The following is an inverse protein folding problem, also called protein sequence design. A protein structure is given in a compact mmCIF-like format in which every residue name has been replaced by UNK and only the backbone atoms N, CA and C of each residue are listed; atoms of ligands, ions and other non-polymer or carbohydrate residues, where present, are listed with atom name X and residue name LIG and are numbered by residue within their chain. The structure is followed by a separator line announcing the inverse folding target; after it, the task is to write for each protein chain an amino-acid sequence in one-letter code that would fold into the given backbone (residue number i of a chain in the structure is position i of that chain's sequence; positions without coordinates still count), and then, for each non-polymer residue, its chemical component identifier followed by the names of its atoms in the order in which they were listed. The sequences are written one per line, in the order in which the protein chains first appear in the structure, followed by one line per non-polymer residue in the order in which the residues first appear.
data_IF_315607649017
#
_entry.id   IF_315607649017
#
_cell.length_a   1.000
_cell.length_b   1.000
_cell.length_c   1.000
_cell.angle_alpha   90.00
_cell.angle_beta   90.00
_cell.angle_gamma   90.00
#
_symmetry.space_group_name_H-M   'P 1'
#
loop_
_entity.id
_entity.type
_entity.pdbx_description
1 polymer ?
#
# COMPACT_ATOMS: atom_id res chain seq x y z
N UNK A 1 5.82 29.43 -13.59
CA UNK A 1 4.53 29.19 -12.85
C UNK A 1 4.44 30.60 -12.28
N UNK A 2 2.87 31.27 -12.62
CA UNK A 2 2.62 32.17 -11.85
C UNK A 2 2.31 32.00 -10.65
N UNK A 3 2.59 32.89 -9.68
CA UNK A 3 1.95 32.97 -8.50
C UNK A 3 -0.01 32.25 -7.70
N UNK A 4 -0.39 31.85 -7.58
CA UNK A 4 -1.71 31.93 -7.13
C UNK A 4 -1.95 33.32 -6.28
N UNK A 5 -3.40 33.75 -6.84
CA UNK A 5 -3.97 35.10 -6.45
C UNK A 5 -3.56 35.49 -4.75
N UNK A 6 -3.99 34.17 -3.82
CA UNK A 6 -3.91 34.23 -2.36
C UNK A 6 -2.92 34.86 -1.80
N UNK A 7 -1.95 34.46 -2.96
CA UNK A 7 -0.16 34.97 -2.41
C UNK A 7 0.25 36.24 -3.09
N UNK A 8 -0.76 37.34 -2.62
CA UNK A 8 -0.37 39.05 -2.62
C UNK A 8 0.71 39.22 -1.86
N UNK A 9 2.01 39.33 -2.23
CA UNK A 9 3.06 39.47 -1.53
C UNK A 9 3.70 40.86 -2.00
N UNK A 10 3.50 41.72 -1.43
CA UNK A 10 3.94 43.18 -2.11
C UNK A 10 4.92 43.29 -2.53
N UNK A 11 6.22 42.20 -1.89
CA UNK A 11 7.63 42.22 -2.72
C UNK A 11 7.61 41.97 -3.61
N UNK A 12 6.83 40.57 -3.78
CA UNK A 12 6.58 40.06 -5.52
C UNK A 12 6.15 40.71 -6.09
N UNK A 13 5.11 41.92 -5.62
CA UNK A 13 4.67 42.49 -7.03
C UNK A 13 5.01 44.45 -7.41
N UNK A 14 5.52 44.64 -6.45
CA UNK A 14 6.76 46.23 -6.42
C UNK A 14 7.99 45.71 -7.00
N UNK A 15 8.52 44.59 -6.66
CA UNK A 15 10.06 44.11 -6.96
C UNK A 15 10.06 42.79 -7.78
N UNK A 16 9.84 42.07 -7.87
CA UNK A 16 10.00 40.77 -8.60
C UNK A 16 9.31 41.06 -10.17
N UNK A 17 8.17 41.15 -10.12
CA UNK A 17 7.02 41.61 -11.04
C UNK A 17 7.60 43.13 -11.91
N UNK A 18 8.37 44.10 -11.15
CA UNK A 18 8.99 44.83 -11.74
C UNK A 18 9.57 44.58 -12.71
N UNK A 19 9.34 44.75 -14.15
CA UNK A 19 10.05 44.45 -15.49
C UNK A 19 10.39 45.58 -16.05
N UNK A 20 10.48 46.93 -15.34
CA UNK A 20 10.59 47.95 -16.00
C UNK A 20 12.31 48.46 -16.00
N UNK A 21 13.14 48.77 -16.86
CA UNK A 21 15.01 49.10 -16.65
C UNK A 21 15.05 49.90 -15.79
N UNK A 22 14.38 50.82 -15.53
CA UNK A 22 14.44 52.02 -14.51
C UNK A 22 14.83 50.97 -12.96
N UNK A 23 15.39 51.70 -12.38
CA UNK A 23 16.38 51.33 -10.82
C UNK A 23 15.23 51.65 -10.06
N UNK A 24 15.19 50.92 -8.73
CA UNK A 24 14.32 50.41 -7.72
C UNK A 24 15.31 52.08 -6.74
N UNK A 25 14.67 52.00 -5.36
CA UNK A 25 15.40 53.44 -4.86
C UNK A 25 16.68 52.48 -4.06
N UNK A 26 17.65 53.21 -4.35
CA UNK A 26 18.82 52.19 -3.69
C UNK A 26 19.53 51.01 -4.56
N UNK A 27 18.68 50.63 -5.63
CA UNK A 27 18.85 49.43 -6.10
C UNK A 27 20.65 49.74 -7.06
N UNK A 28 21.52 48.72 -6.54
CA UNK A 28 22.45 48.04 -6.75
C UNK A 28 22.60 46.85 -7.87
N UNK A 29 23.56 47.05 -8.93
CA UNK A 29 23.21 45.84 -9.54
C UNK A 29 25.06 45.05 -10.15
N UNK A 30 25.10 43.93 -9.98
CA UNK A 30 26.61 43.17 -9.98
C UNK A 30 26.18 42.29 -10.86
N UNK A 31 27.44 42.00 -11.84
CA UNK A 31 27.34 40.53 -12.67
C UNK A 31 27.63 39.56 -11.99
N UNK A 32 26.92 38.39 -12.75
CA UNK A 32 26.92 37.13 -11.89
C UNK A 32 28.12 36.32 -12.50
N UNK A 33 29.06 35.98 -11.71
CA UNK A 33 29.88 34.90 -12.01
C UNK A 33 29.57 34.03 -12.45
N UNK A 34 30.87 33.33 -13.87
CA UNK A 34 29.92 32.76 -14.66
C UNK A 34 28.63 32.48 -15.91
N UNK A 35 27.93 34.05 -15.67
CA UNK A 35 26.94 34.65 -16.47
C UNK A 35 27.27 36.03 -16.82
N UNK A 36 28.38 36.23 -17.32
CA UNK A 36 28.65 37.35 -17.74
C UNK A 36 27.56 38.16 -18.35
N UNK A 37 26.68 37.83 -19.32
CA UNK A 37 25.65 38.04 -20.01
C UNK A 37 24.29 39.00 -19.25
N UNK A 38 24.54 38.68 -17.53
CA UNK A 38 23.65 39.32 -16.75
C UNK A 38 24.01 39.05 -15.39
N UNK A 39 22.92 40.46 -15.12
CA UNK A 39 23.38 41.07 -13.92
C UNK A 39 22.16 41.03 -12.75
N UNK A 40 22.86 40.94 -11.29
CA UNK A 40 21.78 40.44 -10.38
C UNK A 40 21.99 41.80 -8.86
N UNK A 41 20.12 41.92 -9.09
CA UNK A 41 20.30 43.22 -7.54
C UNK A 41 20.43 43.33 -6.78
N UNK A 42 20.82 44.03 -5.83
CA UNK A 42 20.63 43.49 -4.10
C UNK A 42 18.73 43.28 -3.71
N UNK A 43 18.32 43.70 -5.04
CA UNK A 43 16.62 43.15 -4.45
C UNK A 43 15.98 41.94 -5.26
N UNK A 44 16.99 41.51 -6.08
CA UNK A 44 16.69 40.22 -6.63
C UNK A 44 16.65 40.25 -7.70
N UNK A 45 16.38 41.33 -8.44
CA UNK A 45 15.87 41.23 -9.98
C UNK A 45 17.01 40.82 -10.35
N UNK A 46 16.48 40.15 -11.91
CA UNK A 46 17.78 39.53 -12.68
C UNK A 46 17.88 40.12 -14.32
N UNK A 47 18.78 40.93 -14.45
CA UNK A 47 19.13 41.61 -15.57
C UNK A 47 19.61 40.74 -16.64
N UNK A 48 19.00 40.71 -17.98
CA UNK A 48 19.80 40.48 -19.21
C UNK A 48 19.99 41.14 -20.06
N UNK A 49 21.31 41.14 -20.27
CA UNK A 49 22.45 42.45 -20.67
C UNK A 49 21.78 42.12 -22.45
N UNK A 50 22.04 43.25 -23.05
CA UNK A 50 22.36 43.57 -24.68
C UNK A 50 23.27 42.37 -25.15
N UNK A 51 23.06 41.62 -25.87
CA UNK A 51 24.31 40.70 -26.56
C UNK A 51 23.67 40.45 -27.81
N UNK A 52 25.40 40.15 -29.35
CA UNK A 52 24.68 39.57 -30.16
C UNK A 52 24.83 37.94 -29.95
N UNK A 53 23.57 37.36 -30.52
CA UNK A 53 23.24 36.02 -29.93
C UNK A 53 23.28 34.54 -30.88
N UNK A 54 23.70 33.46 -30.94
CA UNK A 54 23.67 32.89 -31.96
C UNK A 54 22.64 31.85 -32.10
N UNK A 55 21.48 31.49 -32.78
CA UNK A 55 20.64 30.25 -32.95
C UNK A 55 21.13 29.06 -32.82
N UNK A 56 20.43 27.63 -32.67
CA UNK A 56 21.35 26.70 -33.30
C UNK A 56 21.40 26.32 -34.72
N UNK A 57 20.55 27.09 -35.17
CA UNK A 57 20.96 27.51 -37.05
C UNK A 57 21.94 28.00 -37.26
N UNK A 58 22.80 28.53 -36.60
CA UNK A 58 23.70 29.39 -36.79
C UNK A 58 23.53 31.20 -37.84
N UNK A 59 22.21 31.28 -36.73
CA UNK A 59 21.60 32.71 -37.60
C UNK A 59 21.74 33.44 -36.17
N UNK A 60 22.34 35.11 -36.36
CA UNK A 60 23.14 35.98 -35.50
C UNK A 60 21.64 36.87 -35.14
N UNK A 61 21.29 37.29 -34.13
CA UNK A 61 20.05 37.89 -33.49
C UNK A 61 20.37 39.05 -32.28
N UNK A 62 20.43 40.41 -32.22
CA UNK A 62 20.57 41.14 -31.74
C UNK A 62 19.43 40.43 -29.80
N UNK A 63 19.76 40.14 -28.82
CA UNK A 63 19.01 40.05 -27.60
C UNK A 63 19.09 41.78 -26.98
N UNK A 64 17.79 42.15 -27.00
CA UNK A 64 17.72 43.34 -25.97
C UNK A 64 17.78 43.43 -24.38
N UNK A 65 18.38 44.23 -24.07
CA UNK A 65 18.48 44.30 -22.49
C UNK A 65 17.36 44.38 -21.71
N UNK A 66 16.63 43.62 -21.13
CA UNK A 66 15.40 43.29 -20.37
C UNK A 66 15.93 42.52 -19.11
N UNK A 67 14.77 43.10 -17.94
CA UNK A 67 14.57 42.20 -16.74
C UNK A 67 13.56 40.80 -16.63
N UNK A 68 14.85 39.78 -16.29
CA UNK A 68 13.93 38.28 -16.46
C UNK A 68 13.18 38.21 -15.27
N UNK A 69 11.72 37.29 -16.19
CA UNK A 69 11.15 36.69 -15.49
C UNK A 69 11.54 36.23 -13.86
N UNK A 70 11.18 35.94 -13.15
CA UNK A 70 11.43 34.83 -11.57
C UNK A 70 11.01 33.57 -12.25
N UNK A 71 11.31 32.49 -11.53
CA UNK A 71 10.75 31.42 -11.64
C UNK A 71 10.53 30.67 -10.13
N UNK A 72 9.23 30.77 -9.88
CA UNK A 72 8.76 30.25 -8.67
C UNK A 72 8.73 28.38 -8.67
N UNK A 73 9.29 27.80 -7.69
CA UNK A 73 9.21 26.28 -7.61
C UNK A 73 7.87 26.47 -6.34
N UNK A 74 7.39 25.28 -6.43
CA UNK A 74 6.68 25.18 -5.00
C UNK A 74 7.04 23.97 -4.11
N UNK A 75 6.38 23.23 -3.42
CA UNK A 75 6.77 21.89 -2.61
C UNK A 75 5.73 21.87 -1.45
N UNK A 76 5.04 21.14 -1.89
CA UNK A 76 3.76 20.53 -1.35
C UNK A 76 4.48 19.96 0.53
N UNK A 77 3.97 20.29 1.56
CA UNK A 77 4.21 20.16 2.72
C UNK A 77 3.22 19.30 3.06
N UNK A 78 2.98 17.79 2.96
CA UNK A 78 1.70 16.81 3.71
C UNK A 78 1.61 16.95 4.97
N UNK A 79 2.37 17.33 6.11
CA UNK A 79 2.08 17.81 7.79
C UNK A 79 1.61 19.43 7.26
N UNK A 80 1.78 20.33 6.97
CA UNK A 80 1.22 21.92 7.15
C UNK A 80 0.05 21.92 6.47
N UNK A 81 -0.18 21.02 5.31
CA UNK A 81 -1.01 20.79 4.15
C UNK A 81 -0.81 21.90 3.15
N UNK A 82 0.31 22.81 3.32
CA UNK A 82 0.55 23.92 2.44
C UNK A 82 1.98 23.91 1.75
N UNK A 83 1.59 24.72 1.04
CA UNK A 83 2.74 25.08 -0.25
C UNK A 83 3.80 25.99 0.25
N UNK A 84 5.62 25.30 0.30
CA UNK A 84 6.95 25.89 0.41
C UNK A 84 7.12 26.66 -1.41
N UNK A 85 7.07 28.00 -1.29
CA UNK A 85 8.05 28.66 -2.42
C UNK A 85 9.01 29.10 -2.07
N UNK A 86 9.97 29.09 -3.66
CA UNK A 86 11.31 29.23 -3.47
C UNK A 86 11.64 29.84 -4.81
N UNK A 87 12.06 31.14 -5.18
CA UNK A 87 12.79 31.95 -6.27
C UNK A 87 13.56 31.46 -6.90
N UNK A 88 13.43 31.76 -8.38
CA UNK A 88 14.69 30.63 -8.91
C UNK A 88 15.11 31.63 -10.02
N UNK A 89 15.72 31.84 -11.05
CA UNK A 89 15.91 32.54 -12.01
C UNK A 89 16.70 31.94 -12.87
N UNK A 90 16.40 31.86 -14.47
CA UNK A 90 17.08 30.56 -15.65
C UNK A 90 18.03 31.72 -15.98
N UNK A 91 19.13 31.20 -16.75
CA UNK A 91 20.48 31.94 -16.47
C UNK A 91 20.85 31.00 -17.82
N UNK A 92 21.86 31.42 -18.65
CA UNK A 92 22.11 30.78 -19.88
C UNK A 92 23.79 30.74 -20.14
N UNK A 93 24.58 30.02 -20.38
CA UNK A 93 26.16 30.24 -20.85
C UNK A 93 26.63 29.30 -22.17
N UNK A 94 27.39 29.33 -22.85
CA UNK A 94 27.58 28.95 -23.92
C UNK A 94 26.57 27.57 -24.25
N UNK A 95 25.52 28.30 -24.30
CA UNK A 95 24.58 27.03 -25.20
C UNK A 95 23.73 26.64 -23.88
N UNK A 96 24.20 26.62 -22.63
CA UNK A 96 23.15 25.89 -21.54
C UNK A 96 22.31 26.48 -21.07
N UNK A 97 21.49 25.88 -20.26
CA UNK A 97 20.65 26.44 -19.34
C UNK A 97 20.44 26.01 -18.05
N UNK A 98 21.06 26.99 -17.06
CA UNK A 98 20.98 26.91 -15.72
C UNK A 98 19.71 27.18 -15.04
N UNK A 99 19.09 26.98 -14.15
CA UNK A 99 18.30 27.12 -13.06
C UNK A 99 18.87 27.53 -11.45
N UNK A 100 19.26 29.20 -10.90
CA UNK A 100 20.11 29.15 -9.77
C UNK A 100 19.01 29.87 -8.89
N UNK A 101 19.44 29.84 -7.55
CA UNK A 101 18.42 30.78 -6.50
C UNK A 101 18.90 32.07 -6.68
N UNK A 102 17.93 32.40 -6.32
CA UNK A 102 17.99 34.53 -6.46
C UNK A 102 18.85 34.62 -5.19
N UNK A 103 18.11 33.91 -3.85
CA UNK A 103 18.54 34.20 -2.75
C UNK A 103 20.25 34.04 -2.66
N UNK A 104 20.62 32.73 -3.01
CA UNK A 104 22.02 32.50 -3.21
C UNK A 104 22.50 33.66 -3.66
N UNK A 105 22.32 33.93 -5.22
CA UNK A 105 22.93 34.94 -5.88
C UNK A 105 23.22 36.13 -5.41
N UNK A 106 22.04 36.54 -4.81
CA UNK A 106 22.04 38.42 -3.98
C UNK A 106 22.78 38.24 -2.71
N UNK A 107 22.89 36.70 -2.06
CA UNK A 107 24.06 36.60 -0.50
C UNK A 107 25.41 36.91 -0.95
N UNK A 108 25.57 36.16 -2.14
CA UNK A 108 27.12 35.85 -2.58
C UNK A 108 27.78 37.24 -2.96
N UNK A 109 26.73 38.05 -4.02
CA UNK A 109 26.93 39.30 -4.69
C UNK A 109 27.10 40.36 -3.53
N UNK A 110 26.01 40.27 -2.82
CA UNK A 110 26.22 41.57 -1.80
C UNK A 110 26.14 41.65 -0.58
N UNK A 111 26.35 40.17 0.01
CA UNK A 111 26.71 39.94 1.93
C UNK A 111 27.85 39.12 2.01
N UNK A 112 28.51 38.27 1.21
CA UNK A 112 29.55 36.96 1.35
C UNK A 112 29.92 36.20 0.33
N UNK A 113 30.65 36.41 0.00
CA UNK A 113 31.58 35.21 -1.10
C UNK A 113 31.48 33.44 -0.56
N UNK A 114 31.24 33.11 -1.09
CA UNK A 114 31.28 31.33 -0.32
C UNK A 114 31.04 29.86 -2.24
N UNK A 115 31.08 29.06 -1.45
CA UNK A 115 30.98 28.17 -2.41
C UNK A 115 29.53 27.85 -2.87
N UNK A 116 29.08 28.25 -4.25
CA UNK A 116 27.37 28.66 -4.81
C UNK A 116 27.01 26.38 -4.56
N UNK A 117 27.72 25.93 -4.73
CA UNK A 117 27.53 24.41 -4.30
C UNK A 117 27.47 23.74 -3.00
N UNK A 118 27.94 24.34 -2.57
CA UNK A 118 28.20 23.63 -1.03
C UNK A 118 26.27 23.96 -0.41
N UNK A 119 26.10 22.93 0.16
CA UNK A 119 25.14 22.17 0.90
C UNK A 119 24.67 22.08 1.86
N UNK A 120 26.08 22.91 2.45
CA UNK A 120 26.18 22.29 4.32
C UNK A 120 25.14 23.62 4.68
N UNK A 121 25.28 24.93 4.33
CA UNK A 121 24.13 25.92 4.59
C UNK A 121 23.06 26.30 3.72
N UNK A 122 22.12 27.21 4.12
CA UNK A 122 20.79 27.63 3.47
C UNK A 122 21.25 29.09 3.50
N UNK A 123 20.48 30.18 2.57
CA UNK A 123 20.18 31.22 2.92
C UNK A 123 18.51 31.27 2.79
N UNK A 124 18.56 32.15 4.21
CA UNK A 124 17.06 31.93 4.75
C UNK A 124 16.98 33.62 4.76
N UNK A 125 14.95 33.80 4.56
CA UNK A 125 14.86 35.43 5.04
C UNK A 125 14.40 35.63 6.37
N UNK A 126 14.90 36.78 6.89
CA UNK A 126 14.63 37.03 8.86
C UNK A 126 13.27 37.16 8.54
N UNK A 127 12.28 38.22 7.63
CA UNK A 127 11.71 38.96 8.12
C UNK A 127 10.15 36.82 7.99
N UNK A 128 10.47 36.08 7.97
CA UNK A 128 9.98 34.75 7.68
C UNK A 128 9.21 34.78 6.06
N UNK A 129 9.43 35.99 5.31
CA UNK A 129 8.78 36.44 4.10
C UNK A 129 9.44 35.71 2.86
N UNK A 130 9.52 34.31 2.37
CA UNK A 130 10.15 33.97 1.48
C UNK A 130 10.40 34.39 0.32
N UNK A 131 9.41 35.33 0.19
CA UNK A 131 9.75 36.13 -0.93
C UNK A 131 10.38 37.49 -1.37
N UNK A 132 10.51 37.58 0.38
CA UNK A 132 11.65 38.88 0.27
C UNK A 132 13.43 38.60 -0.11
N UNK A 133 14.02 38.99 -1.10
CA UNK A 133 14.97 38.61 -1.40
C UNK A 133 16.27 39.86 -1.15
N UNK A 134 15.76 40.81 -0.98
CA UNK A 134 16.71 42.26 -0.50
C UNK A 134 18.17 41.62 0.34
N UNK A 135 19.05 41.96 0.06
CA UNK A 135 20.43 41.40 0.48
C UNK A 135 20.59 41.85 2.16
N UNK A 136 19.99 42.31 2.66
CA UNK A 136 19.71 42.80 3.60
C UNK A 136 18.94 42.17 4.81
N UNK A 137 18.16 41.88 4.33
CA UNK A 137 16.59 40.20 4.86
C UNK A 137 17.39 39.12 4.98
N UNK A 138 18.58 38.75 3.93
CA UNK A 138 19.60 37.54 4.00
C UNK A 138 20.36 37.08 5.17
N UNK A 139 20.17 35.82 5.58
CA UNK A 139 21.30 35.06 6.59
C UNK A 139 21.64 34.02 5.73
N UNK A 140 22.85 34.00 6.30
CA UNK A 140 23.47 32.35 6.01
C UNK A 140 23.22 31.69 7.15
N UNK A 141 22.46 30.36 7.16
CA UNK A 141 22.69 29.64 8.24
C UNK A 141 22.56 28.09 7.98
N UNK A 142 23.40 27.02 8.86
CA UNK A 142 23.70 25.99 8.88
C UNK A 142 22.48 24.99 8.36
N UNK A 143 22.72 24.42 7.81
CA UNK A 143 21.84 23.18 7.72
C UNK A 143 20.99 22.21 8.67
N UNK A 144 21.81 22.64 10.08
CA UNK A 144 21.72 22.02 10.88
C UNK A 144 21.04 22.96 11.54
N UNK A 145 21.05 24.34 11.63
CA UNK A 145 20.19 25.18 12.42
C UNK A 145 18.63 25.74 11.82
N UNK A 146 18.85 25.03 10.45
CA UNK A 146 17.31 24.96 9.83
C UNK A 146 16.70 23.92 9.59
N UNK A 147 17.25 23.15 10.09
CA UNK A 147 16.55 21.38 10.70
C UNK A 147 15.79 22.17 12.08
N UNK A 148 16.61 22.57 12.69
CA UNK A 148 16.32 22.91 14.35
C UNK A 148 14.91 23.85 13.99
N UNK A 149 15.10 24.83 13.59
CA UNK A 149 13.78 26.05 13.28
C UNK A 149 12.87 25.72 12.71
N UNK A 150 12.95 24.24 11.61
CA UNK A 150 11.50 23.73 11.09
C UNK A 150 10.96 22.77 12.06
N UNK A 151 11.91 22.08 13.52
CA UNK A 151 11.50 21.23 14.44
C UNK A 151 10.69 22.21 15.46
N UNK A 152 11.25 23.45 15.72
CA UNK A 152 10.52 24.41 16.95
C UNK A 152 9.40 25.19 16.18
N UNK A 153 9.30 25.34 14.93
CA UNK A 153 8.14 26.01 14.47
C UNK A 153 6.91 25.00 14.37
N UNK A 154 7.59 23.95 14.53
CA UNK A 154 6.53 22.54 14.49
C UNK A 154 5.87 22.38 12.86
N UNK A 155 7.21 22.40 12.11
CA UNK A 155 6.59 22.13 10.40
C UNK A 155 6.82 20.87 9.91
N UNK A 156 7.40 20.47 10.99
CA UNK A 156 7.25 18.59 10.65
C UNK A 156 7.27 17.66 11.50
N UNK A 157 6.51 16.36 11.24
CA UNK A 157 5.91 15.64 12.32
C UNK A 157 7.64 14.72 13.07
N UNK A 158 7.80 15.08 14.76
CA UNK A 158 8.80 14.63 15.35
C UNK A 158 8.03 12.87 15.61
N UNK A 159 8.76 12.15 15.15
CA UNK A 159 8.73 10.80 15.31
C UNK A 159 9.03 10.48 17.06
N UNK A 160 9.83 11.48 17.86
CA UNK A 160 10.52 11.17 18.77
C UNK A 160 9.77 11.04 19.36
N UNK A 161 8.76 12.32 19.61
CA UNK A 161 7.66 12.93 20.71
C UNK A 161 6.39 12.25 20.42
N UNK A 162 6.35 10.82 19.32
CA UNK A 162 5.25 10.31 19.44
C UNK A 162 6.01 8.99 19.96
N UNK A 163 6.86 8.79 19.62
CA UNK A 163 7.25 7.14 20.60
C UNK A 163 7.86 7.82 21.86
N UNK A 164 7.70 8.92 22.51
CA UNK A 164 7.62 9.12 23.66
C UNK A 164 6.91 9.05 24.66
N UNK A 165 5.47 9.21 23.61
CA UNK A 165 3.86 8.98 24.03
C UNK A 165 3.72 7.57 25.28
N UNK A 166 3.00 7.23 26.14
CA UNK A 166 2.89 6.33 27.08
C UNK A 166 1.69 5.87 25.94
N UNK A 167 2.19 4.44 26.35
CA UNK A 167 0.93 3.17 25.74
C UNK A 167 0.85 2.25 26.77
N UNK A 168 -0.41 1.22 26.67
CA UNK A 168 -1.18 0.48 27.05
C UNK A 168 -1.25 -0.86 26.15
N UNK A 169 -1.16 -2.32 27.27
CA UNK A 169 -0.58 -3.68 26.54
C UNK A 169 -1.96 -4.26 26.70
N UNK A 170 -2.17 -4.85 25.53
CA UNK A 170 -3.62 -5.67 26.14
C UNK A 170 -3.42 -7.30 25.17
N UNK A 171 -3.96 -8.04 25.54
CA UNK A 171 -4.23 -9.78 24.90
C UNK A 171 -5.23 -9.06 23.75
N UNK A 172 -5.24 -10.34 22.79
CA UNK A 172 -5.29 -9.92 21.43
C UNK A 172 -7.59 -9.89 21.84
N UNK A 173 -7.68 -10.93 22.76
CA UNK A 173 -8.95 -10.46 23.12
C UNK A 173 -9.84 -9.33 23.71
N UNK A 174 -8.51 -8.67 23.82
CA UNK A 174 -9.09 -7.31 25.16
C UNK A 174 -8.71 -7.48 26.52
N UNK A 175 -8.59 -8.26 27.05
CA UNK A 175 -7.94 -8.37 28.28
C UNK A 175 -6.78 -7.30 28.46
N UNK A 176 -6.52 -6.34 29.97
CA UNK A 176 -5.17 -5.33 30.36
C UNK A 176 -4.17 -6.38 30.27
N UNK A 177 -2.67 -5.83 30.35
CA UNK A 177 -1.43 -6.63 30.80
C UNK A 177 -1.01 -5.62 31.31
N UNK A 178 -0.09 -4.59 30.75
CA UNK A 178 0.37 -4.13 31.30
C UNK A 178 0.96 -2.15 30.91
N UNK A 179 1.02 -1.39 31.48
CA UNK A 179 1.41 0.35 30.66
C UNK A 179 3.12 0.48 30.64
N UNK A 180 3.53 1.03 29.64
CA UNK A 180 5.15 1.59 29.23
C UNK A 180 4.67 2.85 29.48
N UNK A 181 5.59 3.54 30.21
CA UNK A 181 5.68 4.99 29.86
C UNK A 181 6.04 5.50 28.58
N UNK A 182 6.42 4.67 27.46
CA UNK A 182 6.92 5.28 26.67
C UNK A 182 7.06 4.06 25.48
N UNK A 183 7.09 4.34 24.06
CA UNK A 183 7.47 3.57 23.31
C UNK A 183 8.12 2.76 23.18
N UNK A 184 9.67 3.59 23.12
CA UNK A 184 10.77 3.47 23.55
C UNK A 184 10.49 2.04 24.73
N UNK A 185 10.22 2.22 25.58
CA UNK A 185 10.17 1.21 26.77
C UNK A 185 9.84 -0.03 26.64
N UNK A 186 8.56 -0.06 25.86
CA UNK A 186 8.44 -1.16 25.00
C UNK A 186 9.44 -1.78 24.33
N UNK A 187 10.10 -1.16 23.45
CA UNK A 187 11.08 -1.52 22.19
C UNK A 187 11.94 -2.08 23.49
N UNK A 188 12.45 -1.46 24.67
CA UNK A 188 13.83 -1.98 25.39
C UNK A 188 13.47 -3.14 25.93
N UNK A 189 12.14 -3.48 26.49
CA UNK A 189 11.80 -4.11 27.11
C UNK A 189 11.31 -5.30 26.70
N UNK A 190 10.81 -5.40 25.91
CA UNK A 190 10.14 -6.72 25.07
C UNK A 190 10.46 -7.16 23.38
N UNK A 191 11.75 -6.18 23.07
CA UNK A 191 12.24 -5.90 21.99
C UNK A 191 11.11 -5.73 20.51
N UNK A 192 10.22 -4.85 20.78
CA UNK A 192 9.25 -4.63 19.86
C UNK A 192 9.51 -3.35 19.12
N UNK A 193 9.71 -3.54 17.66
CA UNK A 193 10.22 -1.84 17.55
C UNK A 193 9.31 -0.91 16.76
N UNK A 194 10.07 0.43 17.39
CA UNK A 194 8.64 1.55 17.41
C UNK A 194 7.59 1.16 16.74
N UNK A 195 8.34 1.42 15.64
CA UNK A 195 7.33 1.58 14.01
C UNK A 195 5.92 0.66 14.09
N UNK A 196 6.49 -0.70 14.45
CA UNK A 196 5.21 -1.32 14.80
C UNK A 196 4.34 -1.31 15.48
N UNK A 197 4.99 -0.99 16.92
CA UNK A 197 3.71 -0.41 18.08
C UNK A 197 2.89 0.76 17.37
N UNK A 198 3.37 1.71 16.82
CA UNK A 198 2.45 2.97 15.84
C UNK A 198 2.23 2.19 14.96
N UNK A 199 2.51 1.66 14.10
CA UNK A 199 1.48 1.12 13.24
C UNK A 199 0.03 0.40 13.95
N UNK A 200 0.11 0.09 14.85
CA UNK A 200 -1.03 -0.64 15.70
C UNK A 200 -1.76 0.61 16.26
N UNK A 201 -1.53 1.35 17.05
CA UNK A 201 -2.03 2.73 17.29
C UNK A 201 -2.50 3.45 16.57
N UNK A 202 -1.87 3.82 15.13
CA UNK A 202 -2.73 4.01 13.73
C UNK A 202 -3.30 3.30 13.04
N UNK A 203 -3.83 1.96 13.54
CA UNK A 203 -4.33 0.65 13.05
C UNK A 203 -4.59 0.37 11.67
N UNK A 204 -3.02 0.80 10.90
CA UNK A 204 -2.63 0.00 10.13
C UNK A 204 -2.36 -1.20 9.98
N UNK A 205 -1.70 -2.27 10.74
CA UNK A 205 -2.09 -3.68 11.84
C UNK A 205 -2.74 -4.00 12.74
N UNK A 206 -3.14 -4.90 12.66
CA UNK A 206 -4.17 -5.57 14.21
C UNK A 206 -2.95 -5.59 15.33
N UNK A 207 -1.82 -5.74 15.16
CA UNK A 207 -0.90 -6.50 16.51
C UNK A 207 0.51 -6.16 16.48
N UNK A 208 1.33 -6.49 17.53
CA UNK A 208 2.34 -5.63 17.24
C UNK A 208 3.09 -6.71 18.77
N UNK A 209 4.49 -7.66 18.23
CA UNK A 209 4.63 -8.36 19.33
C UNK A 209 3.30 -9.56 19.89
N UNK A 210 2.78 -10.23 19.30
CA UNK A 210 1.46 -10.48 19.87
C UNK A 210 0.22 -9.73 20.69
N UNK A 211 0.52 -8.71 20.63
CA UNK A 211 -0.43 -7.84 21.31
C UNK A 211 -0.94 -6.80 20.86
N UNK A 212 -2.24 -6.29 21.44
CA UNK A 212 -2.72 -4.97 20.88
C UNK A 212 -2.11 -3.96 21.87
N UNK A 213 -2.17 -2.69 20.97
CA UNK A 213 -1.65 -1.58 21.38
C UNK A 213 -2.13 -0.24 21.56
N UNK A 214 -2.33 0.27 22.46
CA UNK A 214 -3.29 1.82 22.74
C UNK A 214 -2.51 3.01 23.52
N UNK A 215 -2.77 3.94 22.92
CA UNK A 215 -2.44 5.13 23.56
C UNK A 215 -3.26 5.49 25.36
N UNK A 216 -2.19 5.40 26.08
CA UNK A 216 -3.00 5.32 27.38
C UNK A 216 -3.88 6.30 27.60
N UNK A 217 -3.86 7.73 26.79
CA UNK A 217 -4.80 8.72 26.89
C UNK A 217 -6.04 8.68 25.82
N UNK A 218 -6.34 7.48 25.29
CA UNK A 218 -7.03 7.15 24.74
C UNK A 218 -7.09 5.88 24.64
N UNK A 219 -7.83 5.38 26.14
CA UNK A 219 -7.96 3.45 26.09
C UNK A 219 -8.94 2.96 25.07
N UNK A 220 -8.92 1.35 24.43
CA UNK A 220 -9.59 0.98 23.64
C UNK A 220 -11.21 0.77 24.13
N UNK A 221 -12.07 0.60 23.08
CA UNK A 221 -13.59 0.32 23.47
C UNK A 221 -13.33 -1.13 23.18
N UNK A 222 -14.25 -2.00 23.69
CA UNK A 222 -15.04 -3.03 23.82
C UNK A 222 -15.03 -3.39 22.26
N UNK A 223 -15.61 -2.77 21.33
CA UNK A 223 -16.10 -2.64 20.00
C UNK A 223 -14.71 -2.82 18.95
N UNK A 224 -13.64 -1.98 19.42
CA UNK A 224 -12.04 -2.60 19.25
C UNK A 224 -11.73 -3.70 19.11
N UNK A 225 -12.28 -4.25 19.81
CA UNK A 225 -11.78 -5.53 20.14
C UNK A 225 -12.35 -6.91 19.45
N UNK A 226 -13.50 -6.52 19.38
CA UNK A 226 -14.28 -7.10 18.84
C UNK A 226 -14.47 -7.05 16.81
N UNK A 227 -13.21 -7.94 16.50
CA UNK A 227 -12.84 -8.48 15.36
C UNK A 227 -13.53 -8.31 13.85
N UNK A 228 -13.25 -7.06 13.37
CA UNK A 228 -13.53 -6.57 11.92
C UNK A 228 -15.16 -7.50 11.59
N UNK A 229 -15.78 -7.11 11.58
CA UNK A 229 -17.12 -7.25 11.45
C UNK A 229 -17.39 -6.26 9.99
N UNK A 230 -16.30 -5.33 10.37
CA UNK A 230 -16.37 -4.00 9.26
C UNK A 230 -16.23 -4.08 8.00
N UNK A 231 -15.07 -5.59 7.90
CA UNK A 231 -14.30 -5.37 5.95
C UNK A 231 -15.21 -6.31 5.63
N UNK A 232 -16.34 -6.65 5.50
CA UNK A 232 -16.70 -7.77 4.05
C UNK A 232 -16.34 -6.72 3.19
N UNK A 233 -15.32 -6.63 2.50
CA UNK A 233 -14.66 -7.05 0.91
C UNK A 233 -15.64 -8.21 0.99
N UNK A 234 -16.72 -7.91 0.11
CA UNK A 234 -17.48 -8.41 -0.69
C UNK A 234 -17.01 -9.30 -1.78
N UNK A 235 -16.13 -10.27 -1.07
CA UNK A 235 -14.96 -11.63 -2.50
C UNK A 235 -16.28 -11.87 -2.84
N UNK A 236 -16.94 -11.63 -4.12
CA UNK A 236 -17.30 -12.17 -5.01
C UNK A 236 -18.20 -13.68 -4.28
N UNK A 237 -19.52 -13.41 -3.89
CA UNK A 237 -20.56 -14.33 -3.62
C UNK A 237 -20.17 -15.90 -4.55
N UNK A 238 -19.93 -15.99 -6.13
CA UNK A 238 -19.78 -16.66 -6.89
C UNK A 238 -18.11 -16.91 -6.91
N UNK A 239 -17.78 -17.90 -7.19
CA UNK A 239 -16.09 -18.34 -7.40
C UNK A 239 -16.38 -18.14 -8.78
N UNK A 240 -16.09 -17.10 -9.60
CA UNK A 240 -15.83 -17.05 -10.70
C UNK A 240 -14.74 -17.46 -11.53
N UNK A 241 -13.97 -17.84 -10.88
CA UNK A 241 -12.83 -18.52 -11.49
C UNK A 241 -13.02 -20.06 -12.04
N UNK A 242 -13.80 -20.96 -11.19
CA UNK A 242 -14.05 -22.06 -11.12
C UNK A 242 -15.07 -22.12 -12.18
N UNK A 243 -15.92 -20.99 -12.04
CA UNK A 243 -17.66 -20.56 -12.94
C UNK A 243 -16.42 -20.71 -14.43
N UNK A 244 -15.56 -19.50 -14.73
CA UNK A 244 -15.67 -19.64 -16.03
C UNK A 244 -14.60 -20.65 -16.67
N UNK A 245 -13.75 -21.46 -15.66
CA UNK A 245 -12.97 -22.50 -15.96
C UNK A 245 -14.28 -23.52 -16.19
N UNK A 246 -15.38 -24.28 -15.61
CA UNK A 246 -16.42 -24.85 -16.35
C UNK A 246 -17.26 -24.33 -17.86
N UNK A 247 -16.54 -23.35 -18.03
CA UNK A 247 -17.52 -22.99 -19.30
C UNK A 247 -18.56 -22.09 -19.36
N UNK A 248 -18.70 -21.56 -18.04
CA UNK A 248 -19.47 -20.49 -17.70
C UNK A 248 -20.99 -21.36 -18.00
N UNK A 249 -21.24 -22.43 -17.10
CA UNK A 249 -22.53 -23.16 -17.03
C UNK A 249 -23.88 -21.76 -16.29
N UNK A 250 -24.86 -21.98 -16.73
CA UNK A 250 -25.80 -21.32 -16.72
C UNK A 250 -26.75 -21.40 -15.20
N UNK A 251 -26.06 -20.23 -14.10
CA UNK A 251 -26.40 -20.65 -13.09
C UNK A 251 -27.13 -19.25 -12.14
N UNK A 252 -27.81 -19.03 -11.10
CA UNK A 252 -28.33 -17.86 -10.86
C UNK A 252 -26.58 -16.93 -9.83
N UNK A 253 -26.31 -16.40 -10.23
CA UNK A 253 -25.48 -15.56 -9.86
C UNK A 253 -25.23 -14.97 -8.25
N UNK A 254 -26.62 -14.88 -7.69
CA UNK A 254 -26.98 -14.02 -6.61
C UNK A 254 -27.25 -15.45 -5.77
N UNK A 255 -27.85 -17.00 -6.09
CA UNK A 255 -28.09 -17.79 -5.30
C UNK A 255 -27.18 -19.22 -6.22
N UNK A 256 -25.43 -19.09 -6.30
CA UNK A 256 -24.87 -20.11 -7.15
C UNK A 256 -24.73 -21.44 -6.30
N UNK A 257 -25.06 -22.77 -7.23
CA UNK A 257 -24.90 -24.09 -6.42
C UNK A 257 -23.36 -24.13 -5.43
N UNK A 258 -23.58 -24.75 -4.61
CA UNK A 258 -23.00 -25.17 -3.40
C UNK A 258 -20.92 -24.83 -3.84
N UNK A 259 -20.53 -25.38 -5.20
CA UNK A 259 -19.71 -25.53 -5.36
C UNK A 259 -18.61 -24.48 -5.75
N UNK A 260 -19.86 -23.43 -6.31
CA UNK A 260 -19.28 -22.12 -6.82
C UNK A 260 -19.85 -21.05 -5.38
N UNK A 261 -20.46 -21.31 -4.45
CA UNK A 261 -21.16 -20.09 -3.22
C UNK A 261 -19.96 -20.38 -1.95
N UNK A 262 -19.63 -19.04 -2.23
CA UNK A 262 -18.52 -18.47 -0.85
C UNK A 262 -19.18 -17.55 -0.10
N UNK A 263 -20.29 -17.65 0.24
CA UNK A 263 -20.60 -17.38 1.35
C UNK A 263 -20.57 -17.87 2.57
N UNK A 264 -20.27 -17.14 3.68
CA UNK A 264 -20.16 -18.04 4.89
C UNK A 264 -21.41 -18.52 5.48
N UNK A 265 -22.40 -18.15 5.16
CA UNK A 265 -24.33 -18.31 5.36
C UNK A 265 -24.31 -19.49 5.31
N UNK A 266 -24.85 -20.38 5.76
CA UNK A 266 -25.13 -21.86 5.44
C UNK A 266 -26.36 -21.93 4.66
N UNK A 267 -26.19 -23.18 3.49
CA UNK A 267 -27.17 -23.56 2.83
C UNK A 267 -28.26 -24.14 2.74
N UNK A 268 -29.72 -24.18 2.60
CA UNK A 268 -30.64 -25.11 3.24
C UNK A 268 -30.35 -26.54 3.06
N UNK A 269 -30.69 -27.22 4.27
CA UNK A 269 -30.44 -28.32 4.74
C UNK A 269 -28.85 -28.89 4.66
N UNK A 270 -28.05 -27.62 4.36
CA UNK A 270 -26.37 -27.97 4.78
C UNK A 270 -25.89 -27.72 6.39
N UNK A 271 -25.24 -29.20 6.95
CA UNK A 271 -24.50 -29.30 7.79
C UNK A 271 -23.26 -29.52 7.83
N UNK A 272 -22.40 -29.88 8.81
CA UNK A 272 -21.10 -29.74 8.53
C UNK A 272 -20.42 -30.84 9.72
N UNK A 273 -19.78 -31.24 9.09
CA UNK A 273 -18.29 -32.05 9.72
C UNK A 273 -16.70 -31.26 9.74
N UNK A 274 -16.40 -31.64 11.22
CA UNK A 274 -14.73 -31.87 10.74
C UNK A 274 -13.51 -32.32 9.60
N UNK A 275 -13.39 -31.69 8.88
CA UNK A 275 -12.34 -32.36 8.10
C UNK A 275 -11.07 -33.27 8.68
N UNK A 276 -11.39 -34.75 7.67
CA UNK A 276 -10.69 -36.03 8.85
C UNK A 276 -9.60 -36.16 8.30
N UNK A 277 -8.74 -34.87 8.30
CA UNK A 277 -7.13 -34.87 8.00
C UNK A 277 -6.27 -34.44 9.34
N UNK A 278 -5.45 -35.39 9.96
CA UNK A 278 -4.30 -35.08 10.98
C UNK A 278 -3.87 -33.89 11.38
N UNK A 279 -4.31 -32.94 11.82
CA UNK A 279 -3.87 -31.13 12.17
C UNK A 279 -4.90 -30.33 11.57
N UNK A 280 -5.87 -31.10 10.95
CA UNK A 280 -6.45 -29.80 10.18
C UNK A 280 -7.75 -29.84 10.74
N UNK A 281 -8.37 -30.59 11.77
CA UNK A 281 -9.86 -31.01 11.80
C UNK A 281 -10.29 -29.86 12.86
N UNK A 282 -9.74 -29.26 13.61
CA UNK A 282 -9.98 -28.09 14.39
C UNK A 282 -9.76 -26.96 13.93
N UNK A 283 -9.58 -26.60 12.26
CA UNK A 283 -9.50 -26.08 11.53
C UNK A 283 -10.13 -25.52 10.26
N UNK A 284 -11.00 -26.50 10.10
CA UNK A 284 -11.70 -26.98 8.34
C UNK A 284 -12.90 -28.26 8.77
N UNK A 285 -14.10 -27.53 8.28
CA UNK A 285 -14.85 -28.46 8.36
C UNK A 285 -15.93 -28.36 6.94
N UNK A 286 -16.21 -29.45 6.37
CA UNK A 286 -16.74 -29.84 5.49
C UNK A 286 -18.25 -29.92 5.49
N UNK A 287 -18.88 -29.21 4.68
CA UNK A 287 -20.63 -29.57 4.18
C UNK A 287 -20.81 -30.89 3.69
N UNK A 288 -22.27 -31.21 3.90
CA UNK A 288 -22.85 -32.23 2.91
C UNK A 288 -23.14 -31.54 1.82
N UNK A 289 -22.96 -30.44 1.24
CA UNK A 289 -23.06 -29.48 0.28
C UNK A 289 -21.50 -29.65 -0.81
N UNK A 290 -20.88 -30.40 0.22
CA UNK A 290 -19.31 -30.34 -0.95
C UNK A 290 -18.84 -29.05 -0.33
N UNK A 291 -19.03 -27.63 0.33
CA UNK A 291 -18.28 -26.65 1.02
C UNK A 291 -17.15 -27.17 2.09
N UNK A 292 -16.31 -26.56 1.74
CA UNK A 292 -14.98 -26.16 2.60
C UNK A 292 -15.15 -24.57 3.34
N UNK A 293 -15.33 -24.45 4.97
CA UNK A 293 -15.36 -23.85 5.76
C UNK A 293 -13.81 -23.81 6.45
N UNK A 294 -12.88 -22.88 6.52
CA UNK A 294 -11.98 -22.23 7.49
C UNK A 294 -12.63 -22.16 8.48
N UNK A 295 -12.66 -22.08 9.73
CA UNK A 295 -12.98 -21.87 11.21
C UNK A 295 -11.99 -20.59 11.14
N UNK A 296 -12.77 -19.71 11.80
CA UNK A 296 -11.58 -18.17 12.20
C UNK A 296 -10.95 -18.74 13.37
N UNK A 297 -9.84 -18.10 13.17
CA UNK A 297 -8.93 -19.28 14.46
C UNK A 297 -7.00 -17.58 14.03
N UNK A 298 -6.77 -17.26 15.10
CA UNK A 298 -5.54 -16.91 15.05
C UNK A 298 -4.38 -18.09 14.75
N UNK A 299 -3.12 -17.40 13.87
CA UNK A 299 -2.20 -18.55 13.42
C UNK A 299 -1.49 -17.95 13.93
N UNK A 300 -0.36 -18.35 14.52
CA UNK A 300 0.92 -17.99 15.01
C UNK A 300 2.24 -18.38 13.72
N UNK A 301 2.94 -17.45 13.22
CA UNK A 301 4.26 -17.99 12.42
C UNK A 301 5.29 -17.20 12.85
N UNK A 302 5.17 -16.15 12.25
CA UNK A 302 5.94 -15.34 12.57
C UNK A 302 5.14 -13.69 13.18
N UNK A 303 3.97 -13.49 12.70
CA UNK A 303 3.08 -12.42 13.69
C UNK A 303 1.79 -13.00 13.55
N UNK A 304 1.42 -12.42 14.79
CA UNK A 304 -0.04 -13.27 15.50
C UNK A 304 -1.12 -12.81 14.10
N UNK A 305 -1.56 -13.20 13.35
CA UNK A 305 -2.60 -13.31 12.21
C UNK A 305 -3.72 -13.78 12.77
N UNK A 306 -4.70 -13.02 12.59
CA UNK A 306 -6.43 -13.35 12.93
C UNK A 306 -7.45 -13.94 11.58
N UNK A 307 -7.00 -14.90 10.85
CA UNK A 307 -7.91 -15.04 9.80
C UNK A 307 -9.39 -15.52 9.88
N UNK A 308 -10.07 -14.56 9.27
CA UNK A 308 -11.42 -15.08 9.54
C UNK A 308 -11.95 -16.21 9.36
N UNK A 309 -13.12 -16.29 9.52
CA UNK A 309 -13.84 -17.71 8.33
C UNK A 309 -14.24 -17.43 6.96
N UNK A 310 -14.06 -18.55 6.34
CA UNK A 310 -13.90 -18.19 4.98
C UNK A 310 -14.35 -19.80 4.18
N UNK A 311 -15.32 -19.38 3.02
CA UNK A 311 -15.36 -20.68 2.49
C UNK A 311 -14.46 -20.95 1.52
N UNK A 312 -13.84 -21.77 1.21
CA UNK A 312 -12.92 -21.84 0.35
C UNK A 312 -13.17 -22.57 -1.24
N UNK A 313 -12.22 -21.36 -2.42
CA UNK A 313 -12.71 -21.47 -3.35
C UNK A 313 -12.31 -22.64 -3.43
N UNK A 314 -12.80 -23.25 -4.69
CA UNK A 314 -12.54 -25.17 -4.86
C UNK A 314 -11.87 -24.62 -6.68
N UNK A 315 -11.04 -25.50 -7.36
CA UNK A 315 -10.22 -25.34 -8.25
C UNK A 315 -10.48 -27.11 -9.13
N UNK A 316 -10.69 -26.85 -10.46
CA UNK A 316 -10.38 -27.80 -10.74
C UNK A 316 -9.46 -28.80 -11.17
N UNK A 317 -9.40 -29.99 -11.41
CA UNK A 317 -8.15 -30.79 -11.79
C UNK A 317 -8.61 -31.61 -13.02
N UNK A 318 -8.23 -31.14 -14.19
CA UNK A 318 -8.15 -31.97 -15.28
C UNK A 318 -7.98 -33.30 -15.26
N UNK A 319 -8.24 -34.57 -15.42
CA UNK A 319 -7.87 -35.90 -15.33
C UNK A 319 -8.03 -36.81 -16.50
N UNK A 320 -8.72 -36.66 -17.84
CA UNK A 320 -8.51 -36.23 -18.83
C UNK A 320 -9.18 -35.80 -20.10
N UNK A 321 -9.66 -35.54 -21.34
CA UNK A 321 -10.34 -35.05 -22.24
C UNK A 321 -12.07 -34.38 -21.76
N UNK A 322 -12.81 -35.60 -20.88
CA UNK A 322 -14.02 -36.24 -21.01
C UNK A 322 -14.63 -35.80 -19.08
N UNK A 323 -13.39 -35.75 -18.56
CA UNK A 323 -13.29 -35.89 -16.53
C UNK A 323 -12.67 -34.85 -16.04
N UNK A 324 -13.07 -34.82 -14.94
CA UNK A 324 -12.11 -33.74 -13.89
C UNK A 324 -12.78 -33.44 -12.37
N UNK A 325 -11.90 -33.43 -11.42
CA UNK A 325 -12.12 -33.63 -10.06
C UNK A 325 -12.00 -32.14 -9.82
N UNK A 326 -12.95 -32.05 -8.97
CA UNK A 326 -13.00 -30.56 -8.24
C UNK A 326 -12.38 -30.76 -6.86
N UNK A 327 -11.20 -29.86 -6.55
CA UNK A 327 -10.11 -29.90 -5.33
C UNK A 327 -10.35 -28.26 -4.43
N UNK A 328 -9.42 -28.78 -3.56
CA UNK A 328 -9.51 -27.37 -2.59
C UNK A 328 -7.85 -27.50 -1.93
N UNK A 329 -7.33 -26.47 -1.69
CA UNK A 329 -6.37 -26.38 -0.99
C UNK A 329 -6.48 -26.00 0.55
N UNK A 330 -5.78 -26.88 1.25
CA UNK A 330 -5.91 -26.71 2.78
C UNK A 330 -4.45 -26.26 3.01
N UNK A 331 -4.48 -25.37 4.15
CA UNK A 331 -2.96 -25.11 4.84
C UNK A 331 -3.15 -24.66 6.20
N UNK A 332 -2.47 -25.39 6.95
CA UNK A 332 -2.35 -25.32 8.54
C UNK A 332 -0.73 -25.22 9.14
N UNK A 333 -0.18 -23.97 9.60
CA UNK A 333 1.20 -24.08 10.19
C UNK A 333 2.14 -24.05 9.20
N UNK A 334 1.96 -24.45 7.73
CA UNK A 334 2.84 -24.46 7.05
C UNK A 334 2.88 -25.77 6.37
N UNK A 335 1.53 -26.47 6.68
CA UNK A 335 1.73 -27.90 5.88
C UNK A 335 0.62 -27.85 4.87
N UNK A 336 0.78 -28.06 3.43
CA UNK A 336 -0.04 -27.45 2.82
C UNK A 336 -0.81 -28.84 1.79
N UNK A 337 -1.90 -29.01 1.40
CA UNK A 337 -2.34 -30.17 1.32
C UNK A 337 -3.41 -30.31 0.40
N UNK A 338 -3.70 -30.81 -0.59
CA UNK A 338 -3.87 -30.89 -1.19
C UNK A 338 -5.83 -31.69 -1.15
N UNK A 339 -6.94 -31.60 -1.29
CA UNK A 339 -7.58 -32.41 -1.21
C UNK A 339 -9.11 -32.59 -2.09
N UNK A 340 -9.25 -33.55 -3.24
CA UNK A 340 -10.04 -34.05 -4.06
C UNK A 340 -11.89 -34.10 -3.45
N UNK A 341 -12.65 -33.14 -3.53
CA UNK A 341 -13.72 -33.12 -2.87
C UNK A 341 -14.27 -34.18 -2.88
N UNK A 342 -14.54 -35.14 -4.50
CA UNK A 342 -15.48 -36.30 -4.05
C UNK A 342 -14.90 -37.77 -3.30
N UNK A 343 -13.57 -37.43 -3.10
CA UNK A 343 -12.81 -38.31 -1.88
C UNK A 343 -13.27 -38.09 -0.55
N UNK A 344 -13.21 -36.55 -0.16
CA UNK A 344 -13.34 -36.22 1.09
C UNK A 344 -14.73 -36.52 1.18
N UNK A 345 -15.98 -36.56 0.70
CA UNK A 345 -17.64 -36.44 1.06
C UNK A 345 -17.92 -37.12 1.02
N UNK A 346 -16.95 -38.81 0.07
CA UNK A 346 -17.45 -40.37 0.38
C UNK A 346 -17.10 -40.95 1.68
N UNK A 347 -15.56 -40.31 1.90
CA UNK A 347 -15.29 -40.39 3.70
C UNK A 347 -15.80 -39.91 4.84
N UNK A 348 -16.19 -38.89 4.37
CA UNK A 348 -17.03 -38.25 5.54
C UNK A 348 -18.98 -38.66 5.15
N UNK A 349 -19.42 -39.17 4.53
CA UNK A 349 -20.86 -39.01 4.50
C UNK A 349 -20.91 -40.33 3.86
N UNK A 350 -19.75 -41.30 3.37
CA UNK A 350 -20.69 -42.61 3.01
C UNK A 350 -19.70 -43.99 3.77
N UNK A 351 -18.40 -43.69 3.43
CA UNK A 351 -17.54 -45.03 4.54
C UNK A 351 -16.11 -44.67 4.48
N UNK A 352 -15.83 -44.88 5.77
CA UNK A 352 -14.45 -44.07 6.25
C UNK A 352 -13.35 -44.86 5.39
N UNK A 353 -12.63 -44.39 4.79
CA UNK A 353 -11.08 -44.98 4.21
C UNK A 353 -10.25 -44.21 3.75
N UNK A 354 -8.61 -44.59 4.05
CA UNK A 354 -7.81 -43.67 4.21
C UNK A 354 -7.57 -43.34 3.07
N UNK A 355 -7.56 -41.59 2.88
CA UNK A 355 -7.52 -40.53 2.05
C UNK A 355 -5.94 -40.82 1.58
N UNK A 356 -5.27 -41.20 1.64
CA UNK A 356 -4.02 -40.85 1.34
C UNK A 356 -3.22 -42.33 0.72
N UNK A 357 -4.51 -43.45 0.52
CA UNK A 357 -4.12 -44.49 -0.04
C UNK A 357 -4.47 -44.24 -1.73
N UNK A 358 -3.44 -44.72 -2.52
CA UNK A 358 -3.58 -44.01 -3.63
C UNK A 358 -3.86 -45.53 -4.76
N UNK A 359 -4.38 -46.52 -4.32
CA UNK A 359 -4.77 -47.52 -4.77
C UNK A 359 -6.69 -47.62 -4.96
N UNK A 360 -7.16 -46.62 -3.97
CA UNK A 360 -8.23 -46.54 -3.99
C UNK A 360 -8.51 -45.41 -4.60
N UNK A 361 -9.84 -44.95 -5.37
CA UNK A 361 -10.61 -43.91 -6.22
C UNK A 361 -12.43 -44.48 -6.07
N UNK A 362 -12.54 -42.87 -5.82
CA UNK A 362 -13.75 -42.42 -5.66
C UNK A 362 -14.17 -42.09 -7.36
N UNK A 363 -15.02 -42.83 -7.87
CA UNK A 363 -15.46 -42.51 -9.07
C UNK A 363 -16.86 -41.54 -9.28
N UNK A 364 -17.18 -40.29 -9.46
CA UNK A 364 -18.10 -39.33 -9.56
C UNK A 364 -19.18 -39.87 -10.70
N UNK A 365 -20.05 -40.31 -10.29
CA UNK A 365 -21.22 -40.27 -11.48
C UNK A 365 -22.39 -39.01 -11.81
N UNK A 366 -22.02 -38.36 -10.63
CA UNK A 366 -22.45 -36.95 -11.54
C UNK A 366 -22.68 -36.17 -12.81
N UNK A 367 -24.27 -35.59 -12.75
CA UNK A 367 -24.20 -34.97 -14.17
C UNK A 367 -24.94 -33.82 -13.78
N UNK A 368 -24.25 -32.72 -14.17
CA UNK A 368 -23.25 -32.22 -14.35
C UNK A 368 -22.13 -32.85 -13.08
N UNK A 369 -20.93 -33.03 -13.55
CA UNK A 369 -19.72 -33.42 -12.36
C UNK A 369 -19.13 -32.71 -11.65
N UNK A 370 -19.24 -31.69 -11.57
CA UNK A 370 -19.57 -30.14 -10.69
C UNK A 370 -20.46 -30.32 -9.68
N UNK A 371 -21.95 -30.64 -10.33
CA UNK A 371 -22.61 -30.56 -8.80
C UNK A 371 -22.56 -32.42 -8.37
N UNK A 372 -21.71 -32.43 -7.18
CA UNK A 372 -21.86 -33.27 -6.82
C UNK A 372 -22.96 -34.12 -6.09
N UNK A 373 -23.29 -34.83 -6.32
CA UNK A 373 -24.57 -36.14 -5.63
C UNK A 373 -23.37 -36.99 -4.73
N UNK A 374 -23.88 -37.49 -3.12
CA UNK A 374 -23.08 -37.90 -2.35
C UNK A 374 -23.80 -39.24 -2.88
N UNK A 375 -24.91 -39.49 -3.06
CA UNK A 375 -25.57 -40.94 -3.21
C UNK A 375 -24.86 -41.46 -4.72
N UNK A 376 -24.51 -40.59 -5.47
CA UNK A 376 -23.84 -41.21 -6.69
C UNK A 376 -22.17 -40.97 -6.48
N UNK A 377 -21.99 -41.24 -5.59
CA UNK A 377 -20.28 -41.23 -5.49
C UNK A 377 -19.76 -42.87 -5.09
N UNK A 378 -19.21 -43.55 -5.63
CA UNK A 378 -18.57 -44.99 -5.40
C UNK A 378 -17.08 -44.97 -5.07
N UNK A 379 -16.76 -45.97 -4.36
CA UNK A 379 -14.95 -46.26 -4.08
C UNK A 379 -14.97 -47.36 -4.84
N UNK A 380 -13.80 -47.53 -5.73
CA UNK A 380 -12.94 -48.25 -6.13
C UNK A 380 -11.96 -48.67 -6.30
N UNK A 381 -10.96 -50.33 -6.60
CA UNK A 381 -9.86 -49.77 -6.75
C UNK A 381 -8.95 -49.25 -8.15
N UNK A 382 -7.90 -48.93 -7.97
CA UNK A 382 -7.37 -47.37 -8.80
C UNK A 382 -7.30 -48.08 -10.33
N UNK A 383 -7.17 -49.33 -10.12
CA UNK A 383 -6.82 -50.06 -10.99
C UNK A 383 -7.92 -50.70 -12.14
N UNK A 384 -8.76 -50.58 -11.65
CA UNK A 384 -10.58 -50.93 -12.29
C UNK A 384 -10.82 -49.81 -13.13
N UNK A 385 -10.94 -48.48 -12.61
CA UNK A 385 -11.18 -47.46 -12.92
C UNK A 385 -10.07 -47.24 -14.11
N UNK A 386 -8.55 -47.08 -13.99
CA UNK A 386 -7.82 -46.66 -15.37
C UNK A 386 -7.87 -47.37 -16.06
N UNK A 387 -8.16 -49.06 -15.97
CA UNK A 387 -8.43 -50.08 -17.00
C UNK A 387 -9.78 -49.77 -17.97
N UNK A 388 -10.91 -48.84 -17.01
CA UNK A 388 -11.99 -48.69 -17.67
C UNK A 388 -13.04 -49.77 -18.13
N UNK A 389 -12.79 -50.48 -17.12
CA UNK A 389 -13.70 -52.02 -16.39
C UNK A 389 -14.76 -51.47 -16.44
N UNK A 390 -15.29 -50.20 -15.99
CA UNK A 390 -16.03 -50.14 -14.87
C UNK A 390 -17.43 -49.25 -16.16
N UNK A 391 -16.88 -49.45 -17.31
CA UNK A 391 -18.43 -49.20 -18.07
C UNK A 391 -19.27 -50.60 -18.59
N UNK A 392 -18.80 -51.74 -17.70
CA UNK A 392 -19.19 -53.17 -18.64
C UNK A 392 -20.18 -53.70 -17.33
N UNK A 393 -20.51 -53.33 -16.14
CA UNK A 393 -21.42 -53.91 -15.41
C UNK A 393 -23.03 -53.78 -14.95
N UNK A 394 -22.97 -52.65 -15.71
CA UNK A 394 -24.40 -52.11 -15.87
C UNK A 394 -25.23 -52.69 -16.93
N UNK A 395 -24.98 -53.57 -18.04
CA UNK A 395 -25.25 -54.52 -19.13
C UNK A 395 -25.76 -55.88 -18.88
N UNK A 396 -25.27 -56.33 -17.66
CA UNK A 396 -25.91 -57.83 -17.50
C UNK A 396 -26.84 -58.08 -16.15
N UNK A 397 -27.82 -57.34 -15.76
CA UNK A 397 -29.28 -57.40 -15.72
C UNK A 397 -30.43 -57.57 -16.53
N UNK A 398 -30.83 -57.90 -17.44
CA UNK A 398 -32.06 -58.40 -17.70
C UNK A 398 -32.05 -59.47 -19.13
N UNK A 399 -32.07 -60.53 -19.12
CA UNK A 399 -32.00 -61.55 -19.61
C UNK A 399 -32.27 -62.94 -18.62
N UNK A 400 -33.25 -63.65 -17.69
CA UNK A 400 -33.96 -64.49 -16.93
C UNK A 400 -35.38 -64.61 -16.76
N UNK A 401 -36.03 -65.25 -17.33
CA UNK A 401 -37.82 -65.58 -16.70
C UNK A 401 -38.13 -64.56 -17.31
#
# INVERSE_FOLDING_TARGET
MKLPPELEDEYVKEVLYNYSLENLPDEQWKSIEGFENYEISNYGRVKSLSRLSHTTMGIEHWITEKIRKPHFTRQYNNYLKNYIYNVNCGLSSDGSKYTRSVARLVYYHFVERFDLEDRSFVISCKDDNVFNKHSSNLEKISAKEKRMTIFRKDRTRNVHVDYMKPVSQYTVEGDFIAHYESIYSVEEKLGIACESIMDVINKVILTSGKFRWFLQGNPPKKEEFQMVKISYNVNSLLNKYLWEKLGKPNIDAYNPPSCFNLSVKDLSGEYWVPVPIPGFESRYQLSNKGRIKRLSGWISRNKFIFLQEKILSQTLIINNDKTYSLSCKLNNEGKYIRVVMSKLLYCCFVEKFDLSDRNLMVVNKSNPQWDIDISKLSLHPANDVLKGNFRNSDKNVNISN
#
